data_IF_835172366353
#
_entry.id   IF_835172366353
#
_cell.length_a   1.000
_cell.length_b   1.000
_cell.length_c   1.000
_cell.angle_alpha   90.00
_cell.angle_beta   90.00
_cell.angle_gamma   90.00
#
_symmetry.space_group_name_H-M   'P 1'
#
loop_
_entity.id
_entity.type
_entity.pdbx_description
1 polymer ?
#
# COMPACT_ATOMS: atom_id res chain seq x y z
N UNK A 1 5.26 -2.71 -61.46
CA UNK A 1 5.12 -1.58 -63.04
C UNK A 1 3.89 -0.73 -63.40
N UNK A 2 4.01 0.55 -63.54
CA UNK A 2 2.57 0.70 -63.68
C UNK A 2 1.43 0.54 -64.73
N UNK A 3 0.24 1.11 -64.08
CA UNK A 3 -0.35 1.71 -65.25
C UNK A 3 -1.73 1.88 -64.75
N UNK A 4 -2.01 3.27 -64.09
CA UNK A 4 -3.87 4.21 -64.50
C UNK A 4 -4.81 3.49 -65.51
N UNK A 5 -5.88 3.79 -64.64
CA UNK A 5 -7.12 3.75 -65.88
C UNK A 5 -8.08 4.20 -64.42
N UNK A 6 -9.10 5.93 -65.46
CA UNK A 6 -9.66 6.44 -64.44
C UNK A 6 -10.50 6.81 -65.45
N UNK A 7 -12.14 6.39 -65.18
CA UNK A 7 -13.26 6.45 -65.98
C UNK A 7 -14.40 6.84 -64.88
N UNK A 8 -14.82 8.32 -65.33
CA UNK A 8 -15.73 9.35 -64.49
C UNK A 8 -17.20 8.48 -65.31
N UNK A 9 -18.08 9.00 -64.56
CA UNK A 9 -19.65 9.70 -64.60
C UNK A 9 -20.67 10.24 -63.76
N UNK A 10 -20.51 11.34 -63.93
CA UNK A 10 -21.76 12.47 -63.69
C UNK A 10 -22.60 12.99 -61.90
N UNK A 11 -22.67 13.95 -62.42
CA UNK A 11 -22.99 14.93 -61.07
C UNK A 11 -24.48 14.91 -61.02
N UNK A 12 -25.60 15.06 -59.74
CA UNK A 12 -26.76 15.36 -59.71
C UNK A 12 -26.78 16.49 -58.23
N UNK A 13 -26.40 17.94 -58.25
CA UNK A 13 -26.67 18.99 -57.23
C UNK A 13 -27.97 18.78 -56.92
N UNK A 14 -27.93 19.43 -55.69
CA UNK A 14 -28.69 20.17 -54.68
C UNK A 14 -28.68 20.71 -54.26
N UNK A 15 -28.63 22.44 -53.57
CA UNK A 15 -28.23 23.56 -53.02
C UNK A 15 -28.60 23.51 -51.67
N UNK A 16 -27.94 23.98 -50.82
CA UNK A 16 -28.52 24.84 -49.27
C UNK A 16 -29.34 24.87 -49.37
N UNK A 17 -30.03 25.78 -47.82
CA UNK A 17 -29.35 26.87 -47.14
C UNK A 17 -29.02 26.71 -45.68
N UNK A 18 -28.17 28.20 -45.31
CA UNK A 18 -27.30 28.27 -44.43
C UNK A 18 -28.20 28.25 -43.41
N UNK A 19 -27.53 28.21 -42.14
CA UNK A 19 -27.72 28.80 -40.52
C UNK A 19 -27.04 29.96 -40.16
N UNK A 20 -27.53 30.45 -39.43
CA UNK A 20 -27.14 32.07 -39.24
C UNK A 20 -26.28 32.10 -37.95
N UNK A 21 -25.38 32.68 -37.72
CA UNK A 21 -24.68 32.79 -36.69
C UNK A 21 -25.57 33.58 -35.51
N UNK A 22 -25.01 33.15 -33.79
CA UNK A 22 -25.33 33.90 -32.86
C UNK A 22 -23.81 34.06 -31.74
N UNK A 23 -23.53 35.23 -31.22
CA UNK A 23 -22.85 35.46 -30.48
C UNK A 23 -22.64 35.51 -29.12
N UNK A 24 -21.67 35.22 -28.75
CA UNK A 24 -21.18 35.54 -27.20
C UNK A 24 -21.85 34.23 -26.31
N UNK A 25 -21.19 33.59 -25.23
CA UNK A 25 -20.54 33.89 -23.67
C UNK A 25 -19.32 33.21 -23.89
N UNK A 26 -18.17 33.98 -23.44
CA UNK A 26 -17.13 32.91 -22.87
C UNK A 26 -17.61 32.35 -21.06
N UNK A 27 -17.60 31.46 -21.13
CA UNK A 27 -17.40 30.59 -19.77
C UNK A 27 -16.03 30.39 -18.96
N UNK A 28 -15.34 31.37 -18.69
CA UNK A 28 -14.18 30.66 -18.04
C UNK A 28 -14.07 29.11 -17.15
N UNK A 29 -13.24 28.23 -17.38
CA UNK A 29 -12.54 27.34 -16.43
C UNK A 29 -13.02 27.84 -14.80
N UNK A 30 -13.89 28.02 -14.42
CA UNK A 30 -14.30 28.19 -12.88
C UNK A 30 -13.20 27.36 -12.06
N UNK A 31 -12.18 27.65 -11.71
CA UNK A 31 -11.27 27.70 -10.58
C UNK A 31 -12.64 27.46 -9.13
N UNK A 32 -12.66 26.39 -8.93
CA UNK A 32 -13.45 26.40 -8.12
C UNK A 32 -12.91 26.86 -6.29
N UNK A 33 -12.65 27.41 -5.83
CA UNK A 33 -12.32 27.67 -4.82
C UNK A 33 -13.31 27.25 -3.74
N UNK A 34 -12.98 25.70 -3.55
CA UNK A 34 -13.54 25.18 -2.63
C UNK A 34 -12.67 24.54 -1.96
N UNK A 35 -11.24 24.74 -1.37
CA UNK A 35 -11.12 23.89 -0.32
C UNK A 35 -11.68 24.64 0.73
N UNK A 36 -12.85 23.61 1.14
CA UNK A 36 -13.25 23.76 2.34
C UNK A 36 -12.87 23.57 3.20
N UNK A 37 -12.42 24.45 4.54
CA UNK A 37 -12.31 23.74 5.56
C UNK A 37 -12.77 22.65 6.42
N UNK A 38 -12.23 21.19 6.15
CA UNK A 38 -12.55 20.42 7.21
C UNK A 38 -12.11 20.14 8.36
N UNK A 39 -12.69 20.67 9.27
CA UNK A 39 -12.05 20.41 10.58
C UNK A 39 -12.98 19.04 10.98
N UNK A 40 -11.89 17.66 10.68
CA UNK A 40 -12.87 16.48 11.57
C UNK A 40 -11.69 15.52 11.43
N UNK A 41 -10.63 16.00 12.45
CA UNK A 41 -10.12 15.19 13.37
C UNK A 41 -10.93 14.35 14.61
N UNK A 42 -11.67 13.30 14.19
CA UNK A 42 -11.97 12.05 15.35
C UNK A 42 -12.54 10.77 14.52
N UNK A 43 -11.61 9.73 14.26
CA UNK A 43 -11.96 8.90 12.77
C UNK A 43 -12.60 7.77 13.86
N UNK A 44 -13.06 6.56 13.23
CA UNK A 44 -12.73 6.63 11.91
C UNK A 44 -14.62 6.29 11.25
N UNK A 45 -15.13 6.02 9.70
CA UNK A 45 -15.99 5.51 9.09
C UNK A 45 -16.00 5.86 8.07
N UNK A 46 -16.04 4.60 6.76
CA UNK A 46 -16.64 4.06 5.76
C UNK A 46 -16.82 2.26 5.88
N UNK A 47 -17.65 1.67 6.80
CA UNK A 47 -18.08 0.67 5.87
C UNK A 47 -20.15 1.39 6.22
N UNK A 48 -19.89 2.62 4.98
CA UNK A 48 -20.81 3.84 4.80
C UNK A 48 -22.03 4.29 6.18
N UNK A 49 -20.88 5.01 7.08
CA UNK A 49 -21.55 5.59 7.80
C UNK A 49 -21.77 5.17 8.58
N UNK A 50 -21.87 4.15 8.96
CA UNK A 50 -21.81 3.24 10.32
C UNK A 50 -22.43 3.81 11.80
N UNK A 51 -23.59 3.45 12.00
CA UNK A 51 -24.21 4.25 13.34
C UNK A 51 -23.94 3.64 14.59
N UNK A 52 -23.31 2.32 14.64
CA UNK A 52 -22.72 1.95 15.61
C UNK A 52 -21.31 0.90 15.29
N UNK A 53 -21.06 -0.11 14.21
CA UNK A 53 -20.60 -1.23 13.38
C UNK A 53 -20.90 -1.06 11.67
N UNK A 54 -21.64 -0.90 11.22
CA UNK A 54 -21.86 -0.71 9.51
C UNK A 54 -23.34 -0.96 8.58
N UNK A 55 -23.11 -1.60 7.67
CA UNK A 55 -23.94 -2.12 7.05
C UNK A 55 -24.18 -3.62 7.85
N UNK A 56 -25.20 -4.33 9.00
CA UNK A 56 -25.27 -4.70 9.56
C UNK A 56 -25.69 -6.79 9.20
N UNK A 57 -25.57 -6.35 7.81
CA UNK A 57 -25.93 -7.96 7.37
C UNK A 57 -24.45 -8.40 6.85
N UNK A 58 -23.22 -7.92 6.60
CA UNK A 58 -21.97 -8.32 6.63
C UNK A 58 -21.51 -8.11 7.89
N UNK A 59 -20.98 -9.38 8.51
CA UNK A 59 -19.88 -9.26 9.33
C UNK A 59 -18.51 -9.14 9.18
N UNK A 60 -18.01 -8.51 9.56
CA UNK A 60 -16.45 -7.83 9.02
C UNK A 60 -16.13 -7.57 10.19
N UNK A 61 -14.50 -8.04 10.46
CA UNK A 61 -13.43 -7.54 11.93
C UNK A 61 -13.72 -5.57 11.82
N UNK A 62 -13.71 -5.62 12.98
CA UNK A 62 -13.51 -3.68 13.04
C UNK A 62 -11.94 -3.36 13.03
N UNK A 63 -11.83 -2.47 12.38
CA UNK A 63 -10.39 -1.73 12.03
C UNK A 63 -10.40 -0.82 13.17
N UNK A 64 -9.28 -1.21 14.05
CA UNK A 64 -8.61 -0.06 15.39
C UNK A 64 -8.72 1.11 14.59
N UNK A 65 -8.81 2.48 15.08
CA UNK A 65 -8.42 3.89 14.79
C UNK A 65 -6.93 3.62 14.71
N UNK A 66 -6.37 4.87 14.11
CA UNK A 66 -5.07 4.81 14.16
C UNK A 66 -4.58 5.89 15.30
N UNK A 67 -3.61 6.38 16.33
CA UNK A 67 -2.35 5.34 15.22
C UNK A 67 -2.30 3.86 16.05
N UNK A 68 -2.10 2.88 14.66
CA UNK A 68 -2.06 1.24 15.49
C UNK A 68 -0.77 0.95 15.88
N UNK A 69 -0.81 -0.41 16.76
CA UNK A 69 0.93 -0.65 17.01
C UNK A 69 0.31 -2.32 16.48
N UNK A 70 -0.37 -2.67 16.02
CA UNK A 70 -0.41 -4.26 15.41
C UNK A 70 -1.60 -4.28 14.11
N UNK A 71 -1.61 -4.71 13.55
CA UNK A 71 -2.33 -4.91 12.13
C UNK A 71 -1.87 -3.68 11.05
N UNK A 72 -0.74 -3.28 11.56
CA UNK A 72 -0.37 -1.82 10.82
C UNK A 72 -0.35 -2.18 9.12
N UNK A 73 -0.51 -1.28 8.35
CA UNK A 73 -0.47 -1.78 7.10
C UNK A 73 0.32 -0.18 6.33
N UNK A 74 1.75 -0.97 6.04
CA UNK A 74 2.97 0.57 5.38
C UNK A 74 2.56 0.48 3.89
N UNK A 75 2.54 1.09 3.09
CA UNK A 75 2.34 0.88 1.77
C UNK A 75 4.20 1.32 1.14
N UNK A 76 4.29 0.63 -0.07
CA UNK A 76 4.83 0.99 -0.66
C UNK A 76 4.91 2.25 -1.59
N UNK A 77 5.36 3.81 -1.17
CA UNK A 77 5.45 4.82 -2.05
C UNK A 77 6.43 4.95 -3.33
N UNK A 78 6.97 5.90 -3.66
CA UNK A 78 7.82 6.04 -4.58
C UNK A 78 9.38 4.88 -4.64
N UNK A 79 9.22 4.56 -6.09
CA UNK A 79 10.39 3.30 -5.81
C UNK A 79 10.41 3.03 -7.74
N UNK A 80 9.72 1.70 -7.89
CA UNK A 80 9.61 1.52 -9.42
C UNK A 80 8.86 2.60 -10.37
N UNK A 81 7.65 2.52 -9.49
CA UNK A 81 7.14 3.58 -10.26
C UNK A 81 6.96 5.12 -9.51
N UNK A 82 7.07 6.03 -10.42
CA UNK A 82 6.53 7.39 -10.45
C UNK A 82 5.19 7.38 -9.40
N UNK A 83 5.49 8.63 -8.33
CA UNK A 83 3.96 8.52 -7.80
C UNK A 83 4.36 9.98 -7.31
N UNK A 84 3.20 11.14 -7.61
CA UNK A 84 3.49 12.19 -7.46
C UNK A 84 1.69 12.31 -6.73
N UNK A 85 1.95 13.58 -6.13
CA UNK A 85 0.50 14.58 -5.21
C UNK A 85 -0.41 14.14 -5.83
N UNK A 86 -0.94 13.77 -6.69
CA UNK A 86 -2.25 13.50 -6.93
C UNK A 86 -2.50 11.96 -6.97
N UNK A 87 -1.89 11.42 -7.34
CA UNK A 87 -1.77 9.72 -7.38
C UNK A 87 -2.28 9.88 -5.60
N UNK A 88 -0.91 9.90 -4.65
CA UNK A 88 -1.27 9.78 -3.54
C UNK A 88 -1.92 10.23 -2.65
N UNK A 89 -2.87 11.54 -3.01
CA UNK A 89 -3.61 12.18 -2.52
C UNK A 89 -5.47 11.05 -2.52
N UNK A 90 -5.53 10.70 -4.07
CA UNK A 90 -6.49 9.80 -4.17
C UNK A 90 -6.53 8.33 -3.59
N UNK A 91 -4.95 7.88 -2.69
CA UNK A 91 -5.05 6.82 -2.05
C UNK A 91 -5.08 7.13 -1.14
N UNK A 92 -5.03 8.50 0.00
CA UNK A 92 -5.17 8.91 1.21
C UNK A 92 -6.92 8.77 0.96
N UNK A 93 -7.31 9.81 0.19
CA UNK A 93 -8.94 9.92 0.00
C UNK A 93 -9.99 8.91 0.43
N UNK A 94 -9.38 7.71 -0.56
CA UNK A 94 -10.40 6.60 -0.66
C UNK A 94 -9.88 6.22 0.37
N UNK A 95 -8.88 5.53 1.00
CA UNK A 95 -8.43 4.28 1.49
C UNK A 95 -7.65 4.71 2.46
N UNK A 96 -7.41 5.68 2.83
CA UNK A 96 -6.65 6.27 3.93
C UNK A 96 -6.23 5.84 5.31
N UNK A 97 -7.66 5.74 5.52
CA UNK A 97 -7.91 4.90 6.89
C UNK A 97 -7.61 3.04 7.40
N UNK A 98 -6.98 2.92 6.02
CA UNK A 98 -6.80 1.51 6.05
C UNK A 98 -4.46 1.26 5.79
N UNK A 99 -4.22 2.47 5.98
CA UNK A 99 -2.63 2.97 5.63
C UNK A 99 -2.03 4.15 6.41
N UNK A 100 -1.43 2.79 7.33
CA UNK A 100 -0.76 3.40 8.44
C UNK A 100 0.50 3.84 8.39
N UNK A 101 1.14 3.38 7.25
CA UNK A 101 2.67 4.43 6.82
C UNK A 101 2.83 4.41 5.21
N UNK A 102 4.33 5.48 4.92
CA UNK A 102 4.34 4.94 3.61
C UNK A 102 5.65 5.31 3.63
N UNK A 103 6.58 4.14 2.35
CA UNK A 103 7.55 3.97 2.91
C UNK A 103 8.45 4.62 1.43
N UNK A 104 9.19 5.73 1.76
CA UNK A 104 10.29 5.97 0.23
C UNK A 104 11.51 5.02 -0.01
N UNK A 105 11.06 3.76 -0.56
CA UNK A 105 12.17 2.75 -0.97
C UNK A 105 13.45 2.88 -1.49
N UNK A 106 14.62 2.17 -1.27
CA UNK A 106 16.14 2.20 -2.02
C UNK A 106 16.21 3.84 -2.26
N UNK A 107 16.18 4.57 -1.25
CA UNK A 107 16.57 5.79 -1.22
C UNK A 107 15.80 7.22 -2.46
N UNK A 108 15.12 6.72 -2.73
CA UNK A 108 14.20 7.24 -3.95
C UNK A 108 13.81 8.98 -3.53
N UNK A 109 13.66 8.57 -2.25
CA UNK A 109 13.66 10.50 -1.79
C UNK A 109 14.63 11.63 -2.31
N UNK A 110 15.57 10.85 -2.52
CA UNK A 110 16.87 11.49 -2.90
C UNK A 110 16.70 12.31 -4.20
N UNK A 111 15.84 11.63 -5.16
CA UNK A 111 15.85 12.01 -6.53
C UNK A 111 14.80 13.48 -6.48
N UNK A 112 14.03 13.42 -5.35
CA UNK A 112 12.53 14.43 -5.39
C UNK A 112 13.50 15.82 -5.22
N UNK A 113 13.28 16.81 -6.09
CA UNK A 113 12.83 18.08 -5.72
C UNK A 113 12.20 18.54 -3.77
N UNK A 114 12.91 19.15 -2.72
CA UNK A 114 12.64 19.53 -1.68
C UNK A 114 10.99 19.39 -1.44
N UNK A 115 10.72 20.39 -2.34
CA UNK A 115 9.60 21.64 -1.92
C UNK A 115 8.46 20.50 -2.78
N UNK A 116 8.56 19.31 -3.53
CA UNK A 116 8.04 18.16 -3.83
C UNK A 116 8.11 16.81 -3.01
N UNK A 117 9.09 16.70 -2.39
CA UNK A 117 9.08 15.45 -1.45
C UNK A 117 8.06 15.80 -0.24
N UNK A 118 8.07 17.32 0.56
CA UNK A 118 7.38 17.73 2.04
C UNK A 118 6.05 17.96 0.86
N UNK A 119 5.51 18.05 -0.10
CA UNK A 119 4.12 17.89 -0.38
C UNK A 119 3.66 16.33 -0.49
N UNK A 120 4.39 15.84 -0.64
CA UNK A 120 4.00 14.02 -0.56
C UNK A 120 4.02 13.39 1.32
N UNK A 121 5.00 13.99 1.70
CA UNK A 121 5.67 13.85 3.35
C UNK A 121 3.83 14.67 4.02
N UNK A 122 3.82 15.84 3.50
CA UNK A 122 2.37 16.38 4.17
C UNK A 122 1.35 15.78 3.78
N UNK A 123 1.03 15.22 3.10
CA UNK A 123 -0.23 14.57 2.80
C UNK A 123 -0.11 13.62 3.50
N UNK A 124 0.67 11.97 3.72
CA UNK A 124 0.89 11.49 4.64
C UNK A 124 0.56 11.88 6.33
N UNK A 125 0.67 12.93 6.55
CA UNK A 125 0.95 13.30 7.95
C UNK A 125 -0.03 13.69 8.00
N UNK A 126 -1.26 14.62 7.35
CA UNK A 126 -2.31 15.31 7.42
C UNK A 126 -3.58 13.81 7.45
N UNK A 127 -3.40 12.59 6.93
CA UNK A 127 -3.97 11.52 7.12
C UNK A 127 -3.73 10.77 8.38
N UNK A 128 -2.55 11.20 9.03
CA UNK A 128 -2.16 10.34 10.20
C UNK A 128 -1.30 8.98 9.81
N UNK A 129 -0.97 8.95 8.65
CA UNK A 129 0.11 7.68 8.55
C UNK A 129 1.42 8.56 8.49
N UNK A 130 2.43 7.30 9.31
CA UNK A 130 3.49 8.03 9.56
C UNK A 130 4.56 7.79 8.13
N UNK A 131 5.80 8.58 7.73
CA UNK A 131 6.37 8.13 6.67
C UNK A 131 7.47 7.26 7.20
N UNK A 132 8.50 6.61 6.67
CA UNK A 132 9.41 5.91 7.27
C UNK A 132 10.98 6.19 6.09
N UNK A 133 11.80 6.03 5.91
CA UNK A 133 12.78 6.33 5.15
C UNK A 133 13.02 7.85 4.54
N UNK A 134 12.68 8.78 5.12
CA UNK A 134 12.89 10.22 4.54
C UNK A 134 13.89 11.53 5.45
N UNK A 135 13.97 12.40 4.97
CA UNK A 135 13.90 13.57 6.24
C UNK A 135 13.13 13.43 7.76
N UNK A 136 13.56 13.82 8.54
CA UNK A 136 12.75 13.63 9.77
C UNK A 136 11.69 12.87 10.39
N UNK A 137 12.40 11.33 10.06
CA UNK A 137 11.45 10.56 10.22
C UNK A 137 11.86 9.20 10.92
N UNK A 138 10.42 8.42 11.16
CA UNK A 138 11.16 7.25 12.48
C UNK A 138 12.19 6.12 11.82
N UNK A 139 13.47 5.92 12.21
CA UNK A 139 14.30 4.68 11.65
C UNK A 139 13.17 3.42 12.26
N UNK A 140 13.28 2.75 10.59
CA UNK A 140 12.86 1.40 10.57
C UNK A 140 13.91 0.94 9.67
N UNK A 141 14.89 0.01 10.59
CA UNK A 141 15.72 -0.92 9.57
C UNK A 141 15.32 -2.24 9.60
N UNK A 142 15.87 -2.50 8.00
CA UNK A 142 15.37 -3.71 7.35
C UNK A 142 16.48 -5.07 7.34
N UNK A 143 16.08 -6.07 8.05
CA UNK A 143 16.77 -7.40 8.51
C UNK A 143 16.02 -8.06 7.15
N UNK A 144 17.13 -8.92 6.51
CA UNK A 144 16.91 -9.45 5.37
C UNK A 144 18.11 -10.90 6.09
N UNK A 145 17.54 -12.37 6.05
CA UNK A 145 18.41 -13.27 5.92
C UNK A 145 19.79 -13.34 4.97
N UNK A 146 19.07 -12.93 3.65
CA UNK A 146 19.89 -12.69 2.22
C UNK A 146 19.94 -11.45 1.85
N UNK A 147 20.39 -10.77 1.23
CA UNK A 147 20.40 -9.61 -0.02
C UNK A 147 21.07 -9.74 -1.06
N UNK A 148 20.44 -9.96 -2.21
CA UNK A 148 20.73 -9.60 -3.54
C UNK A 148 21.44 -10.73 -3.81
N UNK A 149 20.94 -12.02 -3.56
CA UNK A 149 21.61 -13.50 -4.35
C UNK A 149 20.19 -13.93 -4.70
N UNK A 150 21.08 -14.33 -6.29
CA UNK A 150 19.92 -14.92 -6.98
C UNK A 150 19.45 -16.42 -6.85
N UNK A 151 18.47 -16.77 -6.75
CA UNK A 151 18.14 -18.43 -6.43
C UNK A 151 19.27 -19.26 -6.52
N UNK A 152 19.99 -19.73 -7.69
CA UNK A 152 20.84 -20.22 -8.09
C UNK A 152 22.26 -20.58 -7.08
N UNK A 153 22.93 -19.11 -6.70
CA UNK A 153 23.54 -18.42 -5.96
C UNK A 153 23.00 -19.21 -4.35
N UNK A 154 21.83 -18.90 -3.84
CA UNK A 154 21.59 -19.42 -2.78
C UNK A 154 21.40 -21.05 -2.10
N UNK A 155 21.71 -21.68 -3.12
CA UNK A 155 21.45 -22.59 -3.13
C UNK A 155 23.18 -23.56 -2.89
N UNK A 156 24.20 -22.80 -3.27
CA UNK A 156 25.26 -22.71 -2.90
C UNK A 156 25.96 -22.35 -1.80
N UNK A 157 24.96 -20.92 -1.19
CA UNK A 157 25.50 -20.54 0.37
C UNK A 157 24.66 -21.25 1.37
N UNK A 158 23.98 -22.13 1.11
CA UNK A 158 22.98 -23.44 2.01
C UNK A 158 21.88 -22.23 3.05
N UNK A 159 21.47 -22.74 4.08
CA UNK A 159 20.61 -22.80 4.55
C UNK A 159 20.91 -21.92 5.48
N UNK A 160 20.53 -20.13 5.56
CA UNK A 160 21.41 -19.34 6.58
C UNK A 160 20.17 -19.62 7.83
N UNK A 161 20.83 -19.46 8.66
CA UNK A 161 19.99 -19.03 10.09
C UNK A 161 19.49 -17.81 10.57
N UNK A 162 17.92 -17.93 10.76
CA UNK A 162 18.00 -16.60 11.44
C UNK A 162 18.42 -16.17 12.84
N UNK A 163 19.14 -16.99 13.39
CA UNK A 163 19.80 -16.04 14.61
C UNK A 163 20.46 -15.16 14.43
N UNK A 164 21.21 -14.74 13.37
CA UNK A 164 21.75 -12.97 13.09
C UNK A 164 20.74 -12.56 13.26
N UNK A 165 19.68 -12.83 12.05
CA UNK A 165 18.88 -11.55 11.96
C UNK A 165 17.97 -11.57 13.33
N UNK A 166 17.63 -12.17 14.63
CA UNK A 166 16.86 -12.22 15.31
C UNK A 166 18.07 -11.78 16.18
N UNK A 167 19.06 -11.79 16.93
CA UNK A 167 19.76 -11.47 17.42
C UNK A 167 20.25 -9.84 16.84
N UNK A 168 20.11 -9.66 16.06
CA UNK A 168 20.55 -8.01 15.20
C UNK A 168 19.25 -7.62 15.27
N UNK A 169 18.07 -8.21 15.28
CA UNK A 169 16.72 -7.30 15.77
C UNK A 169 16.52 -6.97 17.48
N UNK A 170 16.84 -7.66 18.25
CA UNK A 170 17.38 -7.62 19.69
C UNK A 170 17.95 -6.11 20.09
N UNK A 171 19.57 -6.41 19.17
CA UNK A 171 20.01 -4.86 19.47
C UNK A 171 19.24 -3.73 19.08
N UNK A 172 18.24 -3.89 17.89
CA UNK A 172 17.96 -2.80 17.29
C UNK A 172 16.75 -2.21 17.79
N UNK A 173 15.97 -2.78 18.96
CA UNK A 173 14.66 -2.69 19.64
C UNK A 173 15.53 -2.46 21.22
N UNK A 174 16.56 -2.80 21.68
CA UNK A 174 17.27 -2.08 23.07
C UNK A 174 18.30 -0.94 22.20
N UNK A 175 17.91 -0.61 21.57
CA UNK A 175 18.62 0.76 21.23
C UNK A 175 17.02 1.78 20.82
N UNK A 176 15.84 1.39 21.17
CA UNK A 176 15.12 2.01 20.65
C UNK A 176 14.38 2.13 20.12
N UNK A 177 14.06 0.79 18.64
CA UNK A 177 14.15 1.15 17.31
C UNK A 177 12.27 0.85 17.43
N UNK A 178 11.52 1.93 17.45
CA UNK A 178 9.56 1.33 17.21
C UNK A 178 9.77 0.09 16.80
N UNK A 179 10.59 -0.26 14.98
CA UNK A 179 9.35 -1.32 14.40
C UNK A 179 10.79 -1.99 13.71
N UNK A 180 11.10 -2.95 13.56
CA UNK A 180 11.90 -3.99 12.56
C UNK A 180 10.86 -3.99 11.32
N UNK A 181 12.17 -3.95 10.23
CA UNK A 181 11.33 -4.65 8.83
C UNK A 181 11.68 -5.86 8.30
N UNK A 182 11.20 -6.71 8.42
CA UNK A 182 11.51 -8.18 7.36
C UNK A 182 12.10 -8.22 6.56
N UNK A 183 13.00 -8.54 5.77
CA UNK A 183 12.67 -8.47 4.11
C UNK A 183 12.18 -9.71 3.54
N UNK A 184 11.64 -9.48 2.67
CA UNK A 184 10.77 -10.91 1.92
C UNK A 184 11.80 -12.12 1.46
N UNK A 185 13.24 -11.16 0.86
CA UNK A 185 14.07 -12.21 0.09
C UNK A 185 15.17 -13.11 1.21
N UNK A 186 15.10 -14.12 0.54
CA UNK A 186 15.11 -15.24 1.00
C UNK A 186 14.44 -16.29 2.52
N UNK A 187 13.50 -15.71 2.02
CA UNK A 187 12.19 -16.15 3.24
C UNK A 187 10.81 -16.72 1.81
N UNK A 188 10.59 -15.85 1.53
CA UNK A 188 9.19 -16.07 0.56
C UNK A 188 9.48 -15.42 -0.71
N UNK A 189 10.63 -14.83 -1.11
CA UNK A 189 11.25 -14.90 -2.17
C UNK A 189 12.64 -15.28 -2.66
N UNK A 190 12.83 -14.99 -3.56
CA UNK A 190 14.18 -16.04 -4.38
C UNK A 190 14.40 -17.30 -3.34
N UNK A 191 13.33 -18.02 -3.18
CA UNK A 191 13.27 -19.50 -2.70
C UNK A 191 12.25 -20.42 -3.67
N UNK A 192 13.11 -21.46 -3.60
CA UNK A 192 12.25 -22.68 -3.94
C UNK A 192 11.13 -23.10 -3.36
N UNK A 193 11.43 -23.06 -1.68
CA UNK A 193 10.39 -22.77 -0.98
C UNK A 193 10.45 -22.13 0.26
N UNK A 194 8.92 -21.46 0.51
CA UNK A 194 8.92 -20.73 1.92
C UNK A 194 9.63 -21.37 2.92
N UNK A 195 10.65 -20.43 3.70
CA UNK A 195 11.31 -20.79 4.79
C UNK A 195 10.26 -20.25 6.24
N UNK A 196 9.43 -20.90 6.08
CA UNK A 196 8.24 -20.66 7.27
C UNK A 196 8.69 -20.64 8.88
N UNK A 197 9.88 -22.02 8.53
CA UNK A 197 10.62 -22.27 9.88
C UNK A 197 11.01 -20.66 10.37
N UNK A 198 12.02 -19.76 9.42
CA UNK A 198 12.74 -18.69 10.04
C UNK A 198 11.53 -17.35 10.51
N UNK A 199 10.11 -17.41 9.55
CA UNK A 199 9.14 -16.48 10.33
C UNK A 199 8.73 -17.16 11.79
N UNK A 200 8.43 -18.16 11.88
CA UNK A 200 8.35 -18.76 12.98
C UNK A 200 9.03 -18.39 14.03
N UNK A 201 10.53 -18.76 14.15
CA UNK A 201 11.74 -18.58 14.70
C UNK A 201 11.66 -16.76 15.43
N UNK A 202 11.09 -15.93 14.28
CA UNK A 202 11.10 -14.46 14.38
C UNK A 202 10.11 -13.69 15.30
N UNK A 203 8.85 -14.29 15.01
CA UNK A 203 7.17 -14.35 15.54
C UNK A 203 7.74 -14.92 16.77
N UNK A 204 8.67 -15.88 17.43
CA UNK A 204 8.91 -16.40 18.93
C UNK A 204 9.48 -15.70 19.67
N UNK A 205 10.93 -14.79 19.02
CA UNK A 205 11.73 -14.59 19.40
C UNK A 205 11.73 -12.71 19.53
N UNK A 206 10.97 -12.43 19.03
CA UNK A 206 10.69 -10.79 18.84
C UNK A 206 9.19 -10.33 18.83
N UNK A 207 8.95 -9.32 19.64
CA UNK A 207 7.50 -8.84 20.15
C UNK A 207 6.75 -8.73 18.71
N UNK A 208 5.84 -9.17 17.97
CA UNK A 208 4.67 -9.02 17.08
C UNK A 208 4.44 -7.77 16.46
N UNK A 209 4.23 -6.78 17.41
CA UNK A 209 3.87 -5.15 17.38
C UNK A 209 5.12 -4.60 17.09
N UNK A 210 6.37 -5.12 17.36
CA UNK A 210 7.79 -4.40 16.77
C UNK A 210 7.88 -4.47 15.42
N UNK A 211 7.40 -5.85 15.01
CA UNK A 211 8.15 -6.63 13.79
C UNK A 211 7.21 -6.37 12.85
N UNK A 212 7.48 -6.08 11.31
CA UNK A 212 6.90 -5.88 10.15
C UNK A 212 7.24 -6.62 8.96
N UNK A 213 6.59 -7.49 8.20
CA UNK A 213 6.68 -8.26 7.43
C UNK A 213 6.99 -7.42 5.85
N UNK A 214 7.89 -8.00 5.04
CA UNK A 214 7.24 -7.49 3.75
C UNK A 214 6.53 -8.28 2.99
N UNK A 215 5.57 -8.06 2.41
CA UNK A 215 4.14 -8.82 1.40
C UNK A 215 4.26 -8.48 0.47
N UNK A 216 4.67 -7.77 -0.40
CA UNK A 216 4.31 -7.61 -1.75
C UNK A 216 3.66 -8.31 -2.80
N UNK A 217 3.07 -9.45 -2.17
CA UNK A 217 2.59 -10.42 -3.06
C UNK A 217 0.92 -11.14 -2.68
N UNK A 218 0.12 -11.20 -2.97
CA UNK A 218 -1.26 -11.44 -2.19
C UNK A 218 -1.07 -12.97 -1.68
N UNK A 219 -0.50 -13.88 -2.05
CA UNK A 219 -0.38 -15.45 -1.31
C UNK A 219 0.40 -14.77 -0.05
N UNK A 220 1.66 -14.29 -0.42
CA UNK A 220 1.83 -13.96 1.16
C UNK A 220 1.78 -13.65 1.81
N UNK A 221 0.75 -12.12 1.52
CA UNK A 221 0.11 -11.35 2.62
C UNK A 221 -1.16 -12.08 3.16
N UNK A 222 -1.62 -12.86 2.52
CA UNK A 222 -2.54 -13.98 2.68
C UNK A 222 -2.20 -15.60 3.12
N UNK A 223 -0.73 -15.66 3.26
CA UNK A 223 -0.43 -16.69 4.17
C UNK A 223 -0.07 -16.18 5.62
N UNK A 224 0.55 -14.90 6.02
CA UNK A 224 0.83 -14.40 7.11
C UNK A 224 -0.92 -14.18 7.80
N UNK A 225 -1.29 -13.51 7.20
CA UNK A 225 -2.99 -13.21 8.07
C UNK A 225 -3.70 -14.70 8.27
N UNK A 226 -3.39 -15.81 7.54
CA UNK A 226 -4.00 -17.16 7.87
C UNK A 226 -3.26 -17.52 9.17
N UNK A 227 -2.02 -17.36 9.17
CA UNK A 227 -0.95 -18.02 10.20
C UNK A 227 -0.96 -17.14 11.77
N UNK A 228 -0.72 -16.04 11.42
CA UNK A 228 -1.05 -15.00 12.37
C UNK A 228 -2.23 -13.93 12.79
N UNK A 229 -2.81 -14.13 12.08
CA UNK A 229 -3.95 -13.45 11.81
C UNK A 229 -3.47 -12.19 11.77
N UNK A 230 -5.33 -11.18 11.69
CA UNK A 230 -5.19 -9.74 10.96
C UNK A 230 -4.72 -8.93 11.67
N UNK A 231 -3.37 -9.48 12.44
CA UNK A 231 -2.57 -7.83 13.08
C UNK A 231 -1.22 -8.47 13.64
N UNK A 232 -0.90 -9.12 12.09
CA UNK A 232 -0.10 -8.83 11.87
C UNK A 232 0.22 -7.66 11.03
N UNK A 233 1.54 -6.98 10.83
CA UNK A 233 1.85 -5.80 10.64
C UNK A 233 2.69 -5.82 9.33
N UNK A 234 2.48 -5.69 7.95
CA UNK A 234 2.41 -5.69 6.54
C UNK A 234 2.95 -4.54 5.35
N UNK A 235 4.06 -4.76 4.99
CA UNK A 235 4.39 -3.52 4.05
C UNK A 235 4.02 -4.44 2.80
N UNK A 236 3.24 -3.46 2.49
CA UNK A 236 2.45 -4.31 0.60
C UNK A 236 2.59 -3.33 0.00
N UNK A 237 2.48 -3.36 -1.86
CA UNK A 237 2.21 -2.58 -2.49
C UNK A 237 0.96 -1.38 -2.11
N UNK A 238 1.48 -0.21 -2.91
CA UNK A 238 0.03 1.11 -2.66
C UNK A 238 -1.34 -0.01 -3.35
N UNK A 239 -0.98 -0.50 -5.01
CA UNK A 239 -1.89 -1.26 -5.36
C UNK A 239 -3.19 -2.35 -4.90
N UNK A 240 -1.84 -2.75 -3.83
CA UNK A 240 -2.99 -3.92 -2.72
C UNK A 240 -3.50 -3.46 -1.38
N UNK A 241 -3.56 -2.20 -1.28
CA UNK A 241 -4.48 -2.16 0.04
C UNK A 241 -6.02 -2.66 0.16
N UNK A 242 -6.42 -2.84 -0.73
CA UNK A 242 -8.28 -2.94 -1.24
C UNK A 242 -8.07 -4.62 -1.08
N UNK A 243 -7.15 -5.03 -1.60
CA UNK A 243 -7.12 -6.68 -1.55
C UNK A 243 -6.87 -7.27 -0.07
N UNK A 244 -5.86 -6.49 0.83
CA UNK A 244 -5.43 -6.53 1.82
C UNK A 244 -6.23 -6.47 3.27
N UNK A 245 -7.19 -5.45 2.53
CA UNK A 245 -8.37 -4.58 3.63
C UNK A 245 -8.92 -5.75 3.68
N UNK A 246 -9.65 -5.80 2.52
CA UNK A 246 -11.07 -7.25 2.70
C UNK A 246 -10.71 -8.24 3.32
N UNK A 247 -9.40 -8.79 3.32
CA UNK A 247 -8.95 -9.94 3.74
C UNK A 247 -9.12 -9.73 5.19
N UNK A 248 -8.25 -8.77 5.63
CA UNK A 248 -8.64 -8.57 7.29
C UNK A 248 -9.64 -7.77 7.95
N UNK A 249 -10.78 -7.90 7.09
CA UNK A 249 -11.66 -7.47 7.49
C UNK A 249 -12.68 -8.67 7.03
N UNK A 250 -12.24 -9.47 6.65
CA UNK A 250 -12.87 -11.32 6.66
C UNK A 250 -14.27 -11.20 5.36
N UNK A 251 -14.31 -10.33 4.71
CA UNK A 251 -14.84 -9.69 3.70
C UNK A 251 -15.02 -10.59 2.26
N UNK A 252 -13.75 -10.85 1.96
CA UNK A 252 -12.59 -11.30 1.11
C UNK A 252 -11.54 -12.52 1.49
N UNK A 253 -11.48 -12.90 0.68
CA UNK A 253 -10.41 -14.27 0.75
C UNK A 253 -10.28 -15.18 -0.11
N UNK A 254 -9.32 -16.46 -0.44
CA UNK A 254 -9.51 -17.88 -1.44
C UNK A 254 -10.20 -18.58 -0.19
N UNK A 255 -10.31 -19.49 -1.10
CA UNK A 255 -10.90 -20.98 -0.21
C UNK A 255 -10.94 -21.43 1.02
N UNK A 256 -9.45 -20.72 1.33
CA UNK A 256 -8.60 -21.19 2.66
C UNK A 256 -9.00 -20.15 3.83
N UNK A 257 -9.39 -18.91 3.63
CA UNK A 257 -9.01 -17.31 4.22
C UNK A 257 -10.73 -17.23 4.24
N UNK A 258 -11.57 -17.45 3.52
CA UNK A 258 -13.00 -16.94 2.91
C UNK A 258 -13.92 -17.34 4.20
N UNK A 259 -14.64 -16.21 5.08
CA UNK A 259 -15.40 -16.69 6.06
C UNK A 259 -14.67 -17.31 7.24
N UNK A 260 -13.35 -17.63 7.11
CA UNK A 260 -12.83 -18.14 8.06
C UNK A 260 -11.33 -17.28 9.37
N UNK A 261 -11.49 -15.82 8.62
CA UNK A 261 -10.80 -15.07 9.45
C UNK A 261 -11.93 -14.11 10.50
N UNK A 262 -11.18 -14.87 11.72
CA UNK A 262 -11.67 -14.16 12.50
C UNK A 262 -10.88 -13.51 14.02
N UNK A 263 -11.04 -12.17 14.54
CA UNK A 263 -10.51 -11.33 15.02
C UNK A 263 -11.09 -11.64 16.51
N UNK A 264 -10.10 -11.78 17.75
CA UNK A 264 -10.52 -11.10 19.05
C UNK A 264 -9.48 -10.00 19.66
N UNK A 265 -10.14 -9.22 20.21
CA UNK A 265 -9.48 -8.18 20.89
C UNK A 265 -10.12 -7.94 22.17
N UNK A 266 -9.27 -8.67 23.17
CA UNK A 266 -10.06 -8.71 24.18
C UNK A 266 -9.77 -7.17 24.83
N UNK A 267 -10.98 -6.39 25.44
CA UNK A 267 -11.17 -4.97 25.38
C UNK A 267 -10.03 -3.98 25.55
N UNK A 268 -9.08 -3.44 24.24
CA UNK A 268 -7.93 -2.20 24.48
C UNK A 268 -8.62 -1.01 25.00
#
# INVERSE_FOLDING_TARGET
MLSSKSLYTTRQALRCPALQSQVHLQRGLSTSSALSKGTAGQGPKALLLDKQQGLGFAKSNALPPKPRKRGVTEIRGPYYAVMGKRYLSDIFETMGDYVDGLKFSGGSFSLFHEAKLKELIDIAHENGAYVSTSYGLKPKPELGIQFDTSTSELEAIGTSDPGKLINLGKKFLDAGVERLMIESEGITENVTSWRTDVVSQIMKQLPQEKVMFEAADPKVFSWYIREFGIDVNLFVDNSQIVQLSCLRRGIWGTADTWGKIVSYRPDD
#
